data_IF_558235200645
#
_entry.id   IF_558235200645
#
_cell.length_a   1.000
_cell.length_b   1.000
_cell.length_c   1.000
_cell.angle_alpha   90.00
_cell.angle_beta   90.00
_cell.angle_gamma   90.00
#
_symmetry.space_group_name_H-M   'P 1'
#
loop_
_entity.id
_entity.type
_entity.pdbx_description
1 polymer ?
#
# COMPACT_ATOMS: atom_id res chain seq x y z
N UNK A 1 -2.76 25.35 16.82
CA UNK A 1 -1.69 24.19 15.59
C UNK A 1 -1.79 23.08 16.11
N UNK A 2 -1.39 22.15 17.15
CA UNK A 2 -1.82 21.08 16.75
C UNK A 2 -3.06 20.10 16.73
N UNK A 3 -3.96 20.93 17.27
CA UNK A 3 -5.59 20.03 16.57
C UNK A 3 -5.60 20.45 15.58
N UNK A 4 -5.14 21.53 14.62
CA UNK A 4 -5.12 21.63 13.11
C UNK A 4 -4.25 20.80 12.21
N UNK A 5 -3.62 20.10 12.61
CA UNK A 5 -2.52 19.05 12.21
C UNK A 5 -3.54 17.80 12.47
N UNK A 6 -4.01 17.43 13.34
CA UNK A 6 -4.66 16.44 14.04
C UNK A 6 -5.75 16.12 13.02
N UNK A 7 -6.77 17.24 12.56
CA UNK A 7 -7.55 17.17 11.85
C UNK A 7 -7.62 16.93 10.52
N UNK A 8 -6.23 17.80 9.84
CA UNK A 8 -5.91 17.88 8.44
C UNK A 8 -5.21 16.02 7.98
N UNK A 9 -4.75 15.53 9.49
CA UNK A 9 -3.67 14.10 8.83
C UNK A 9 -4.99 13.21 9.01
N UNK A 10 -5.65 12.99 9.79
CA UNK A 10 -7.47 12.67 10.06
C UNK A 10 -8.19 12.24 8.74
N UNK A 11 -8.37 13.81 7.91
CA UNK A 11 -8.65 14.26 7.01
C UNK A 11 -7.94 13.62 5.92
N UNK A 12 -7.13 13.23 5.35
CA UNK A 12 -6.30 12.72 4.47
C UNK A 12 -5.89 11.18 4.67
N UNK A 13 -6.35 11.03 5.97
CA UNK A 13 -6.43 9.30 6.00
C UNK A 13 -7.65 8.39 5.70
N UNK A 14 -8.38 9.64 5.88
CA UNK A 14 -9.75 8.84 5.86
C UNK A 14 -10.34 8.87 4.31
N UNK A 15 -9.66 10.33 3.90
CA UNK A 15 -9.70 10.78 2.19
C UNK A 15 -9.04 9.23 1.43
N UNK A 16 -7.59 8.99 1.59
CA UNK A 16 -7.11 8.16 1.30
C UNK A 16 -7.65 6.44 1.45
N UNK A 17 -8.03 6.49 2.50
CA UNK A 17 -8.68 5.22 3.10
C UNK A 17 -9.89 4.80 2.01
N UNK A 18 -10.76 5.68 1.10
CA UNK A 18 -12.18 5.37 0.37
C UNK A 18 -11.58 4.46 -0.93
N UNK A 19 -10.11 4.48 -1.41
CA UNK A 19 -9.76 3.42 -2.20
C UNK A 19 -9.90 2.07 -1.50
N UNK A 20 -9.50 1.97 -0.47
CA UNK A 20 -8.98 0.22 0.35
C UNK A 20 -10.67 0.15 0.25
N UNK A 21 -11.48 0.90 0.85
CA UNK A 21 -12.97 0.18 0.80
C UNK A 21 -14.09 -0.13 -0.17
N UNK A 22 -13.24 1.04 -1.15
CA UNK A 22 -13.95 0.62 -2.85
C UNK A 22 -13.67 -0.43 -3.70
N UNK A 23 -12.32 -0.95 -3.07
CA UNK A 23 -11.70 -2.32 -3.19
C UNK A 23 -11.94 -3.68 -2.64
N UNK A 24 -12.06 -3.24 -1.29
CA UNK A 24 -12.68 -4.04 -0.23
C UNK A 24 -11.48 -5.05 -0.14
N UNK A 25 -10.40 -3.78 -0.14
CA UNK A 25 -9.24 -4.41 0.35
C UNK A 25 -9.16 -4.04 1.75
N UNK A 26 -8.91 -4.83 2.79
CA UNK A 26 -8.57 -4.90 4.17
C UNK A 26 -7.46 -4.09 4.73
N UNK A 27 -7.63 -2.78 5.38
CA UNK A 27 -6.43 -2.21 6.09
C UNK A 27 -6.34 -2.21 7.83
N UNK A 28 -5.33 -1.76 8.22
CA UNK A 28 -5.20 -1.09 9.52
C UNK A 28 -6.01 0.10 9.41
N UNK A 29 -6.80 0.29 10.32
CA UNK A 29 -6.98 1.41 10.41
C UNK A 29 -6.12 2.15 11.85
N UNK A 30 -5.51 3.44 11.28
CA UNK A 30 -4.30 3.95 11.97
C UNK A 30 -5.28 5.15 13.02
N UNK A 31 -4.83 4.72 14.67
CA UNK A 31 -5.41 5.22 15.41
C UNK A 31 -4.63 6.66 15.59
N UNK A 32 -3.24 6.52 14.69
CA UNK A 32 -2.41 8.16 14.60
C UNK A 32 -1.29 7.92 13.57
N UNK A 33 -0.75 8.87 13.46
CA UNK A 33 0.05 9.05 12.73
C UNK A 33 -0.12 9.56 10.95
N UNK A 34 0.71 8.85 9.98
CA UNK A 34 0.42 9.25 9.08
C UNK A 34 0.71 8.33 8.17
N UNK A 35 0.44 6.50 8.49
CA UNK A 35 0.40 5.39 7.85
C UNK A 35 -0.59 4.73 7.86
N UNK A 36 -0.74 3.67 6.93
CA UNK A 36 -1.74 2.74 6.68
C UNK A 36 -1.27 1.62 5.92
N UNK A 37 -1.26 0.67 6.92
CA UNK A 37 -1.10 -0.99 6.01
C UNK A 37 -2.09 -1.29 5.43
N UNK A 38 -2.21 -2.24 4.68
CA UNK A 38 -2.97 -2.67 3.28
C UNK A 38 -2.74 -3.74 3.22
N UNK A 39 -3.70 -5.09 3.51
CA UNK A 39 -3.65 -6.23 3.11
C UNK A 39 -3.40 -6.32 1.28
N UNK A 40 -3.15 -6.84 0.97
CA UNK A 40 -3.13 -7.08 -0.16
C UNK A 40 -2.89 -8.61 -1.00
N UNK A 41 -3.70 -9.34 -0.10
CA UNK A 41 -3.46 -10.81 -0.44
C UNK A 41 -4.51 -11.30 -1.62
N UNK A 42 -5.59 -10.13 -1.86
CA UNK A 42 -6.78 -10.13 -3.10
C UNK A 42 -5.75 -9.82 -4.25
N UNK A 43 -4.58 -9.47 -4.56
CA UNK A 43 -3.72 -8.80 -5.44
C UNK A 43 -3.26 -9.92 -5.91
N UNK A 44 -3.44 -10.59 -7.28
CA UNK A 44 -2.69 -11.48 -8.30
C UNK A 44 -1.73 -11.02 -8.79
N UNK A 45 -0.55 -10.82 -8.73
CA UNK A 45 0.50 -10.97 -9.47
C UNK A 45 0.55 -12.01 -10.23
N UNK A 46 0.31 -11.77 -11.73
CA UNK A 46 1.25 -12.74 -12.96
C UNK A 46 1.88 -13.95 -11.93
N UNK A 47 2.39 -15.26 -12.25
CA UNK A 47 3.06 -16.04 -11.89
C UNK A 47 4.61 -15.37 -12.85
N UNK A 48 4.23 -15.00 -13.75
CA UNK A 48 5.75 -15.13 -14.56
C UNK A 48 5.76 -13.49 -14.89
N UNK A 49 5.72 -12.84 -13.88
CA UNK A 49 5.94 -11.44 -14.05
C UNK A 49 7.34 -11.36 -13.73
N UNK A 50 8.19 -10.30 -14.68
CA UNK A 50 9.33 -10.00 -14.76
C UNK A 50 9.92 -9.30 -13.51
N UNK A 51 10.39 -9.92 -12.55
CA UNK A 51 11.07 -9.14 -11.52
C UNK A 51 12.56 -9.14 -11.64
N UNK A 52 13.55 -7.90 -11.13
CA UNK A 52 15.17 -7.77 -11.59
C UNK A 52 15.52 -8.80 -10.15
N UNK A 53 16.91 -9.44 -10.53
CA UNK A 53 17.17 -10.77 -9.05
C UNK A 53 16.63 -10.11 -7.77
N UNK A 54 17.35 -8.93 -7.38
CA UNK A 54 17.47 -7.95 -6.19
C UNK A 54 15.67 -7.88 -5.54
N UNK A 55 14.65 -7.77 -6.62
CA UNK A 55 13.44 -8.31 -6.08
C UNK A 55 12.85 -9.76 -6.01
N UNK A 56 13.43 -10.48 -6.69
CA UNK A 56 12.80 -11.69 -7.05
C UNK A 56 13.04 -12.42 -5.96
N UNK A 57 14.42 -12.59 -4.94
CA UNK A 57 14.51 -12.86 -3.86
C UNK A 57 13.96 -12.79 -2.91
N UNK A 58 12.96 -11.62 -2.80
CA UNK A 58 12.54 -10.81 -1.73
C UNK A 58 11.46 -11.29 -1.18
N UNK A 59 10.67 -11.50 -0.10
CA UNK A 59 9.35 -11.66 0.60
C UNK A 59 8.73 -10.85 -0.75
N UNK A 60 6.96 -11.39 -0.56
CA UNK A 60 5.97 -11.31 -1.34
C UNK A 60 5.62 -9.72 -1.40
N UNK A 61 5.67 -8.83 -0.65
CA UNK A 61 5.33 -7.57 -0.59
C UNK A 61 6.38 -6.59 -1.15
N UNK A 62 7.86 -6.92 -1.13
CA UNK A 62 8.53 -6.60 -2.11
C UNK A 62 8.44 -6.70 -3.38
N UNK A 63 8.06 -7.55 -4.16
CA UNK A 63 7.10 -8.22 -5.22
C UNK A 63 5.96 -7.11 -5.49
N UNK A 64 5.16 -6.98 -4.39
CA UNK A 64 3.67 -6.21 -4.88
C UNK A 64 4.47 -4.51 -4.69
N UNK A 65 5.09 -4.19 -3.65
CA UNK A 65 5.54 -3.12 -4.39
C UNK A 65 6.56 -2.24 -5.31
N UNK A 66 7.32 -3.44 -5.88
CA UNK A 66 7.81 -3.12 -7.38
C UNK A 66 6.82 -3.22 -8.18
N UNK A 67 5.52 -4.53 -8.35
CA UNK A 67 4.70 -4.42 -8.89
C UNK A 67 3.73 -3.24 -9.26
N UNK A 68 3.36 -2.64 -7.99
CA UNK A 68 2.73 -1.44 -7.88
C UNK A 68 3.20 -0.05 -8.68
N UNK A 69 4.86 0.05 -8.45
CA UNK A 69 5.67 1.12 -9.15
C UNK A 69 5.08 0.65 -10.65
N UNK A 70 5.17 -0.63 -11.21
CA UNK A 70 5.50 -0.72 -12.57
C UNK A 70 4.31 -0.46 -13.09
N UNK A 71 2.74 -0.80 -12.63
CA UNK A 71 1.39 -1.78 -13.26
C UNK A 71 0.97 -0.36 -12.96
N UNK A 72 1.32 0.68 -12.17
CA UNK A 72 -0.05 1.66 -11.21
C UNK A 72 0.90 3.20 -11.02
N UNK A 73 1.93 3.15 -10.94
CA UNK A 73 3.24 4.13 -10.96
C UNK A 73 2.86 4.74 -9.61
N UNK A 74 2.58 3.77 -8.84
CA UNK A 74 2.50 4.26 -6.67
C UNK A 74 3.23 3.43 -6.30
N UNK A 75 4.60 4.11 -5.65
CA UNK A 75 4.99 3.64 -5.11
C UNK A 75 4.62 3.10 -3.54
N UNK A 76 4.90 2.64 -2.54
CA UNK A 76 4.73 1.92 -1.30
C UNK A 76 5.64 1.36 -0.97
N UNK A 77 5.92 1.09 0.58
CA UNK A 77 6.76 0.44 1.50
C UNK A 77 6.75 -1.38 1.71
N UNK A 78 7.12 -2.33 1.12
CA UNK A 78 7.14 -3.60 1.84
C UNK A 78 7.43 -3.12 2.88
N UNK A 79 6.85 -3.65 3.96
CA UNK A 79 6.52 -3.47 6.13
C UNK A 79 7.49 -4.79 5.98
N UNK A 80 7.95 -5.97 5.27
CA UNK A 80 8.72 -7.02 6.32
C UNK A 80 10.39 -6.78 6.14
N UNK A 81 10.82 -5.22 5.38
CA UNK A 81 11.67 -4.84 5.80
C UNK A 81 11.87 -4.33 7.31
N UNK A 82 10.62 -4.34 8.36
CA UNK A 82 10.87 -4.25 9.14
C UNK A 82 10.98 -5.26 10.39
N UNK A 83 10.81 -6.26 9.75
CA UNK A 83 10.64 -7.39 10.46
C UNK A 83 12.19 -8.95 10.32
N UNK A 84 12.58 -9.23 11.05
CA UNK A 84 13.58 -10.20 11.12
C UNK A 84 13.17 -11.07 9.91
N UNK A 85 13.84 -12.24 9.60
CA UNK A 85 14.00 -13.10 8.44
C UNK A 85 12.58 -14.22 8.84
N UNK A 86 12.94 -14.42 10.11
CA UNK A 86 11.96 -15.43 10.72
C UNK A 86 10.51 -15.19 10.44
N UNK A 87 10.18 -13.36 11.25
CA UNK A 87 8.68 -13.13 11.08
C UNK A 87 8.65 -12.73 10.20
N UNK A 88 8.83 -12.63 8.66
CA UNK A 88 8.82 -11.50 7.55
C UNK A 88 7.11 -12.50 7.28
N UNK A 89 7.21 -13.79 7.51
CA UNK A 89 5.42 -14.44 6.84
C UNK A 89 4.53 -13.44 7.27
N UNK A 90 4.81 -12.87 8.93
CA UNK A 90 3.43 -11.98 8.85
C UNK A 90 3.46 -10.84 8.18
N UNK A 91 3.61 -10.40 7.73
CA UNK A 91 3.71 -9.18 7.23
C UNK A 91 3.86 -9.35 5.22
N UNK A 92 4.36 -10.58 4.82
CA UNK A 92 4.15 -10.26 3.34
C UNK A 92 3.08 -9.98 2.40
N UNK A 93 2.20 -10.09 3.13
CA UNK A 93 0.69 -9.84 2.57
C UNK A 93 0.10 -8.66 2.39
N UNK A 94 1.17 -7.40 3.51
CA UNK A 94 0.56 -6.03 3.51
C UNK A 94 1.92 -5.17 2.85
N UNK A 95 1.65 -4.05 2.37
CA UNK A 95 1.81 -2.75 2.01
C UNK A 95 1.85 -1.94 3.03
N UNK A 96 2.73 -0.94 2.91
CA UNK A 96 2.42 0.45 3.62
C UNK A 96 2.75 1.66 3.42
N UNK A 97 1.36 2.41 3.13
CA UNK A 97 1.35 3.51 2.25
C UNK A 97 1.28 5.14 3.32
N UNK A 98 1.71 6.22 2.78
CA UNK A 98 1.89 6.90 3.65
C UNK A 98 1.02 8.21 2.90
N UNK A 99 0.38 8.92 3.51
CA UNK A 99 -1.38 10.04 3.24
C UNK A 99 -0.62 11.63 3.89
N UNK A 100 0.90 11.46 4.07
CA UNK A 100 1.09 12.53 4.33
C UNK A 100 1.98 13.98 3.24
N UNK A 101 1.10 13.66 2.31
CA UNK A 101 1.01 14.56 0.56
C UNK A 101 -0.19 15.29 0.70
N UNK A 102 -0.22 16.35 -0.62
CA UNK A 102 -1.06 16.93 -0.86
C UNK A 102 -2.45 16.37 -1.48
N UNK A 103 -4.01 16.77 -1.64
CA UNK A 103 -4.65 16.05 -1.80
C UNK A 103 -4.51 15.50 -2.99
N UNK A 104 -4.64 16.30 -4.31
CA UNK A 104 -4.85 16.09 -4.91
C UNK A 104 -3.64 14.40 -5.89
N UNK A 105 -2.31 14.61 -4.60
CA UNK A 105 -1.53 13.34 -4.87
C UNK A 105 -2.35 12.24 -4.51
N UNK A 106 -3.13 12.41 -3.57
CA UNK A 106 -4.29 11.31 -2.89
C UNK A 106 -4.85 10.77 -4.05
N UNK A 107 -5.95 12.16 -4.46
CA UNK A 107 -6.51 11.46 -5.69
C UNK A 107 -6.08 11.04 -6.47
N UNK A 108 -4.46 11.46 -7.10
CA UNK A 108 -4.04 10.93 -8.08
C UNK A 108 -3.80 9.22 -7.94
N UNK A 109 -3.64 8.85 -6.78
CA UNK A 109 -2.81 7.82 -6.57
C UNK A 109 -4.10 6.59 -6.03
N UNK A 110 -5.18 6.77 -5.86
CA UNK A 110 -6.45 6.71 -5.76
C UNK A 110 -7.17 6.36 -7.26
N UNK A 111 -7.02 6.97 -8.07
CA UNK A 111 -7.17 6.56 -9.28
C UNK A 111 -6.28 6.18 -10.51
N UNK A 112 -5.07 5.88 -9.92
CA UNK A 112 -4.07 4.80 -10.06
C UNK A 112 -4.66 3.30 -10.00
N UNK A 113 -4.62 3.45 -8.44
CA UNK A 113 -4.59 2.26 -7.57
C UNK A 113 -6.43 1.42 -7.78
N UNK A 114 -7.64 2.21 -8.61
CA UNK A 114 -8.10 1.52 -8.88
C UNK A 114 -8.18 0.31 -10.42
N UNK A 115 -6.82 0.62 -11.13
CA UNK A 115 -6.16 -0.68 -12.16
C UNK A 115 -6.36 -1.77 -11.15
N UNK A 116 -5.68 -1.96 -9.64
CA UNK A 116 -5.90 -2.87 -9.40
C UNK A 116 -6.54 -3.66 -9.25
N UNK A 117 -7.89 -3.42 -9.64
CA UNK A 117 -9.03 -4.55 -9.95
C UNK A 117 -9.03 -5.12 -11.51
N UNK A 118 -8.04 -5.18 -12.01
CA UNK A 118 -7.50 -5.98 -13.05
C UNK A 118 -7.05 -7.28 -12.44
N UNK A 119 -6.42 -7.11 -11.06
CA UNK A 119 -5.32 -8.17 -10.32
C UNK A 119 -6.23 -8.72 -9.58
N UNK A 120 -7.61 -8.41 -8.86
CA UNK A 120 -7.99 -8.53 -7.99
C UNK A 120 -9.31 -9.59 -8.43
N UNK A 121 -9.52 -11.00 -8.13
CA UNK A 121 -10.57 -11.88 -8.18
C UNK A 121 -11.81 -11.82 -7.30
#
# INVERSE_FOLDING_TARGET
>A
FWDKTITDMKSKMDRFNEIWAELDLPYSEPEGGYFVLVNMKKVQVPADYPFPEHVASRPRDFKLAWFLIQEMGVAAIPPTEFYTDANAHLAEDYVRFAVCKDDEVLEEAKRRLRGLKKYMQ
#
